data_IF_745050051925
#
_entry.id   IF_745050051925
#
_cell.length_a   1.000
_cell.length_b   1.000
_cell.length_c   1.000
_cell.angle_alpha   90.00
_cell.angle_beta   90.00
_cell.angle_gamma   90.00
#
_symmetry.space_group_name_H-M   'P 1'
#
loop_
_entity.id
_entity.type
_entity.pdbx_description
1 polymer ?
#
# COMPACT_ATOMS: atom_id res chain seq x y z
N UNK A 1 -21.57 -45.87 -25.88
CA UNK A 1 -20.73 -44.34 -26.50
C UNK A 1 -21.49 -43.37 -24.97
N UNK A 2 -22.75 -43.44 -25.41
CA UNK A 2 -23.51 -41.99 -24.85
C UNK A 2 -23.49 -42.06 -23.28
N UNK A 3 -23.82 -43.64 -22.54
CA UNK A 3 -23.67 -43.32 -21.23
C UNK A 3 -22.43 -43.21 -20.44
N UNK A 4 -21.12 -43.36 -20.99
CA UNK A 4 -19.86 -43.24 -20.57
C UNK A 4 -19.93 -41.42 -20.71
N UNK A 5 -20.37 -40.94 -21.01
CA UNK A 5 -20.43 -39.40 -21.73
C UNK A 5 -21.28 -38.71 -20.78
N UNK A 6 -22.40 -39.29 -20.16
CA UNK A 6 -23.35 -39.14 -19.04
C UNK A 6 -23.17 -39.39 -17.58
N UNK A 7 -21.60 -40.44 -17.69
CA UNK A 7 -21.15 -40.26 -16.45
C UNK A 7 -20.27 -39.65 -15.85
N UNK A 8 -19.54 -39.35 -17.23
CA UNK A 8 -18.03 -38.49 -17.21
C UNK A 8 -18.65 -36.66 -16.82
N UNK A 9 -19.78 -36.57 -17.17
CA UNK A 9 -20.07 -35.17 -16.76
C UNK A 9 -20.86 -35.25 -15.58
N UNK A 10 -21.86 -36.37 -15.03
CA UNK A 10 -22.20 -36.41 -13.61
C UNK A 10 -21.14 -36.39 -12.58
N UNK A 11 -20.23 -37.60 -13.07
CA UNK A 11 -18.84 -37.18 -12.11
C UNK A 11 -18.17 -35.82 -12.32
N UNK A 12 -18.25 -35.12 -12.94
CA UNK A 12 -17.38 -33.72 -13.35
C UNK A 12 -18.36 -32.63 -12.92
N UNK A 13 -19.70 -32.99 -12.39
CA UNK A 13 -20.71 -32.53 -11.97
C UNK A 13 -20.75 -32.40 -10.62
N UNK A 14 -20.33 -33.88 -9.96
CA UNK A 14 -20.34 -34.40 -8.68
C UNK A 14 -18.57 -33.68 -7.97
N UNK A 15 -18.09 -33.90 -9.15
CA UNK A 15 -16.61 -32.90 -8.34
C UNK A 15 -16.41 -31.20 -8.45
N UNK A 16 -17.03 -30.84 -9.16
CA UNK A 16 -17.77 -29.18 -8.94
C UNK A 16 -18.50 -28.67 -7.77
N UNK A 17 -19.78 -29.63 -7.74
CA UNK A 17 -21.05 -29.40 -7.06
C UNK A 17 -20.65 -29.90 -5.15
N UNK A 18 -20.14 -31.25 -5.54
CA UNK A 18 -20.03 -32.08 -3.83
C UNK A 18 -18.93 -31.68 -3.69
N UNK A 19 -19.47 -31.37 -2.17
CA UNK A 19 -18.07 -31.13 -1.20
C UNK A 19 -17.10 -32.12 -1.15
N UNK A 20 -16.32 -32.00 -1.04
CA UNK A 20 -15.07 -33.06 -1.04
C UNK A 20 -14.40 -32.30 0.44
N UNK A 21 -14.04 -32.61 1.50
CA UNK A 21 -13.13 -32.60 2.54
C UNK A 21 -11.89 -32.14 2.10
N UNK A 22 -11.33 -31.05 2.22
CA UNK A 22 -9.70 -31.41 1.26
C UNK A 22 -8.65 -32.13 2.75
N UNK A 23 -7.88 -32.82 2.00
CA UNK A 23 -7.05 -33.89 2.38
C UNK A 23 -5.88 -32.71 3.21
N UNK A 24 -6.40 -31.74 3.28
CA UNK A 24 -5.01 -31.16 4.47
C UNK A 24 -6.23 -30.46 5.58
N UNK A 25 -5.10 -30.97 6.62
CA UNK A 25 -5.84 -30.13 7.90
C UNK A 25 -5.10 -28.58 8.19
N UNK A 26 -5.58 -27.99 7.37
CA UNK A 26 -4.82 -26.61 7.62
C UNK A 26 -6.60 -25.95 8.55
N UNK A 27 -6.49 -26.04 9.38
CA UNK A 27 -7.75 -25.04 10.10
C UNK A 27 -7.39 -23.76 10.25
N UNK A 28 -7.67 -23.07 9.02
CA UNK A 28 -7.46 -21.49 9.51
C UNK A 28 -9.47 -20.56 10.11
N UNK A 29 -9.51 -20.30 10.46
CA UNK A 29 -10.61 -19.88 11.35
C UNK A 29 -10.65 -18.58 10.62
N UNK A 30 -11.21 -17.89 10.35
CA UNK A 30 -11.65 -16.37 10.86
C UNK A 30 -12.61 -16.30 11.88
N UNK A 31 -12.04 -15.35 12.98
CA UNK A 31 -12.40 -15.44 13.78
C UNK A 31 -14.23 -14.34 13.82
N UNK A 32 -15.06 -14.78 13.42
CA UNK A 32 -16.47 -14.71 13.45
C UNK A 32 -16.98 -14.99 14.90
N UNK A 33 -17.13 -13.40 16.00
CA UNK A 33 -18.30 -13.23 16.98
C UNK A 33 -17.68 -14.47 18.41
N UNK A 34 -17.21 -13.83 18.82
CA UNK A 34 -17.15 -14.27 20.15
C UNK A 34 -18.53 -14.12 21.18
N UNK A 35 -19.52 -14.98 20.70
CA UNK A 35 -20.44 -15.56 21.97
C UNK A 35 -19.95 -16.93 22.07
N UNK A 36 -19.87 -17.93 22.40
CA UNK A 36 -19.47 -19.51 22.92
C UNK A 36 -18.05 -20.00 23.39
N UNK A 37 -17.78 -19.04 24.23
CA UNK A 37 -16.41 -19.65 25.41
C UNK A 37 -16.27 -19.39 26.64
N UNK A 38 -17.33 -18.75 26.86
CA UNK A 38 -16.93 -18.42 28.52
C UNK A 38 -17.31 -19.65 29.50
N UNK A 39 -16.26 -20.37 30.00
CA UNK A 39 -15.57 -21.17 30.75
C UNK A 39 -14.33 -21.82 31.13
N UNK A 40 -13.75 -21.15 31.44
CA UNK A 40 -12.59 -21.82 31.79
C UNK A 40 -11.32 -20.56 31.80
N UNK A 41 -11.55 -19.46 31.31
CA UNK A 41 -10.18 -18.40 31.33
C UNK A 41 -10.29 -17.40 32.64
N UNK A 42 -11.37 -17.40 33.22
CA UNK A 42 -11.39 -16.76 34.53
C UNK A 42 -10.33 -16.84 35.19
N UNK A 43 -8.98 -17.41 36.00
CA UNK A 43 -8.10 -17.80 36.57
C UNK A 43 -6.88 -17.24 36.19
N UNK A 44 -6.79 -17.44 35.08
CA UNK A 44 -5.28 -17.20 34.56
C UNK A 44 -5.23 -15.20 34.10
N UNK A 45 -6.56 -14.67 34.00
CA UNK A 45 -6.64 -13.76 33.49
C UNK A 45 -6.24 -12.46 34.85
N UNK A 46 -6.01 -12.73 36.32
CA UNK A 46 -6.37 -12.39 37.37
C UNK A 46 -4.80 -11.95 37.49
N UNK A 47 -4.05 -13.07 36.75
CA UNK A 47 -2.33 -12.76 37.25
C UNK A 47 -1.30 -12.24 36.16
N UNK A 48 -1.91 -11.88 35.10
CA UNK A 48 -1.99 -10.75 33.60
C UNK A 48 -2.33 -9.57 33.69
N UNK A 49 -3.97 -9.26 34.10
CA UNK A 49 -3.97 -7.89 34.52
C UNK A 49 -3.49 -7.53 35.70
N UNK A 50 -2.85 -7.84 36.25
CA UNK A 50 -1.58 -6.91 36.99
C UNK A 50 -0.17 -6.62 36.30
N UNK A 51 0.25 -7.19 35.47
CA UNK A 51 1.33 -7.42 34.55
C UNK A 51 0.74 -6.49 33.57
N UNK A 52 0.23 -5.62 32.62
CA UNK A 52 -0.09 -4.87 31.24
C UNK A 52 -0.74 -4.20 31.89
N UNK A 53 -0.72 -3.39 32.93
CA UNK A 53 -1.05 -1.82 33.15
C UNK A 53 0.20 -0.78 32.78
N UNK A 54 1.85 -1.24 32.59
CA UNK A 54 2.76 -0.87 32.31
C UNK A 54 3.38 -1.02 31.33
N UNK A 55 4.57 -0.06 30.85
CA UNK A 55 5.14 -0.24 29.40
C UNK A 55 4.71 0.97 28.13
N UNK A 56 3.79 1.58 27.98
CA UNK A 56 4.02 2.83 27.27
C UNK A 56 4.99 3.46 27.65
N UNK A 57 6.19 3.47 27.54
CA UNK A 57 7.23 4.42 27.50
C UNK A 57 7.15 5.77 26.44
N UNK A 58 6.17 6.36 27.00
CA UNK A 58 5.97 7.69 26.16
C UNK A 58 6.89 8.93 26.27
N UNK A 59 8.27 8.63 26.23
CA UNK A 59 9.21 9.58 26.49
C UNK A 59 8.50 11.06 25.45
N UNK A 60 8.40 12.02 26.16
CA UNK A 60 7.52 13.41 25.63
C UNK A 60 9.32 13.57 25.22
N UNK A 61 10.03 13.99 25.84
CA UNK A 61 11.10 15.08 25.50
C UNK A 61 12.61 14.06 25.23
N UNK A 62 13.09 14.67 24.66
CA UNK A 62 14.56 14.47 24.22
C UNK A 62 15.42 14.21 25.16
N UNK A 63 16.09 13.12 25.52
CA UNK A 63 17.19 13.08 27.05
C UNK A 63 18.82 13.27 26.33
N UNK A 64 19.41 13.95 26.97
CA UNK A 64 20.46 14.06 26.62
C UNK A 64 21.68 13.16 26.77
N UNK A 65 21.50 12.05 26.37
CA UNK A 65 22.21 10.69 26.12
C UNK A 65 21.92 10.15 24.73
N UNK A 66 22.48 9.94 23.58
CA UNK A 66 22.43 9.65 22.39
C UNK A 66 21.49 8.44 22.22
N UNK A 67 22.35 7.11 23.00
CA UNK A 67 22.11 5.79 23.19
C UNK A 67 20.43 5.74 23.29
N UNK A 68 19.90 6.50 24.16
CA UNK A 68 18.46 6.39 25.10
C UNK A 68 17.73 6.61 23.86
N UNK A 69 18.07 8.17 22.89
CA UNK A 69 17.35 8.30 22.12
C UNK A 69 16.81 7.43 20.95
N UNK A 70 18.22 6.53 20.61
CA UNK A 70 18.34 5.78 19.52
C UNK A 70 17.92 4.88 19.43
N UNK A 71 17.40 3.95 20.88
CA UNK A 71 17.03 2.63 21.31
C UNK A 71 15.55 3.06 20.67
N UNK A 72 15.01 4.14 21.67
CA UNK A 72 13.58 4.84 21.04
C UNK A 72 12.97 5.15 20.19
N UNK A 73 13.84 5.44 19.34
CA UNK A 73 13.68 5.77 17.79
C UNK A 73 13.57 4.48 16.92
N UNK A 74 14.38 3.55 17.55
CA UNK A 74 14.86 1.30 16.54
C UNK A 74 13.34 1.33 17.40
N UNK A 75 12.51 1.15 18.32
CA UNK A 75 11.73 0.84 19.19
C UNK A 75 10.34 1.34 18.27
N UNK A 76 10.42 2.74 18.43
CA UNK A 76 8.95 3.38 17.51
C UNK A 76 8.81 2.73 15.82
N UNK A 77 10.12 3.08 15.13
CA UNK A 77 9.52 3.08 13.76
C UNK A 77 10.19 0.99 13.39
N UNK A 78 10.30 0.55 14.66
CA UNK A 78 10.64 -1.31 14.78
C UNK A 78 11.20 -1.28 13.39
N UNK A 79 12.64 -0.78 13.35
CA UNK A 79 13.85 -0.56 12.77
C UNK A 79 14.28 -1.90 12.32
N UNK A 80 14.31 -3.34 13.19
CA UNK A 80 14.62 -4.62 12.39
C UNK A 80 13.96 -5.07 11.69
N UNK A 81 12.40 -4.57 11.83
CA UNK A 81 11.68 -5.04 10.76
C UNK A 81 11.65 -3.95 9.23
N UNK A 82 11.49 -3.12 9.69
CA UNK A 82 11.15 -1.71 8.83
C UNK A 82 12.53 -1.46 8.08
N UNK A 83 12.46 -1.62 6.34
CA UNK A 83 13.74 -1.74 5.33
C UNK A 83 13.74 -0.18 5.16
N UNK A 84 12.79 0.66 5.03
CA UNK A 84 12.89 1.73 4.36
C UNK A 84 13.49 2.93 5.41
N UNK A 85 13.69 2.79 6.76
CA UNK A 85 14.07 3.69 7.58
C UNK A 85 15.98 3.25 7.95
N UNK A 86 16.73 4.31 7.78
CA UNK A 86 18.08 4.60 7.47
C UNK A 86 18.51 5.18 8.66
N UNK A 87 19.61 4.71 9.25
CA UNK A 87 19.86 5.25 10.53
C UNK A 87 21.56 5.42 10.05
N UNK A 88 22.38 6.65 10.02
CA UNK A 88 23.48 7.02 10.20
C UNK A 88 24.29 7.42 11.37
N UNK A 89 25.18 6.82 11.69
CA UNK A 89 25.90 7.16 12.68
C UNK A 89 26.85 8.01 12.94
N UNK A 90 27.76 9.07 13.09
CA UNK A 90 28.58 9.38 12.62
C UNK A 90 29.03 10.39 13.89
N UNK A 91 30.41 11.06 13.70
CA UNK A 91 31.37 12.05 15.04
C UNK A 91 31.11 13.20 14.47
N UNK A 92 30.88 14.31 15.53
CA UNK A 92 30.95 15.89 15.20
C UNK A 92 32.47 16.09 15.76
N UNK A 93 33.23 16.42 15.29
CA UNK A 93 34.48 17.30 15.77
C UNK A 93 33.91 18.91 16.08
N UNK A 94 34.00 19.12 17.46
CA UNK A 94 34.14 20.64 17.83
C UNK A 94 34.92 21.24 18.92
N UNK A 95 35.48 21.83 18.46
CA UNK A 95 36.64 22.35 19.49
C UNK A 95 37.72 21.42 20.06
N UNK A 96 37.75 20.11 18.97
CA UNK A 96 38.88 19.41 19.40
C UNK A 96 38.28 18.02 20.45
N UNK A 97 36.92 18.23 20.58
CA UNK A 97 36.53 17.18 21.21
C UNK A 97 35.35 16.17 20.15
N UNK A 98 35.38 14.99 19.97
CA UNK A 98 34.31 14.39 19.54
C UNK A 98 33.07 14.06 20.20
N UNK A 99 32.18 14.46 19.58
CA UNK A 99 30.74 14.39 19.77
C UNK A 99 29.72 13.47 19.05
N UNK A 100 29.56 11.77 19.33
CA UNK A 100 29.06 10.76 18.95
C UNK A 100 27.68 11.66 18.62
N UNK A 101 26.68 11.29 17.36
CA UNK A 101 25.80 11.75 16.25
C UNK A 101 25.20 10.71 15.72
N UNK A 102 23.84 10.74 15.29
CA UNK A 102 22.92 9.86 14.44
C UNK A 102 22.39 10.76 13.47
N UNK A 103 21.58 10.39 12.42
CA UNK A 103 20.42 10.76 11.28
C UNK A 103 19.63 9.87 11.48
N UNK A 104 18.10 10.64 11.45
CA UNK A 104 17.27 9.37 10.76
C UNK A 104 16.50 10.11 9.98
N UNK A 105 16.54 9.19 9.25
CA UNK A 105 15.20 9.67 7.99
C UNK A 105 14.47 7.91 7.52
N UNK A 106 13.81 8.65 6.35
CA UNK A 106 12.75 7.43 5.52
C UNK A 106 13.70 7.08 4.26
N UNK A 107 14.25 6.23 3.97
CA UNK A 107 14.90 6.54 1.97
C UNK A 107 13.38 6.06 1.13
N UNK A 108 13.80 6.95 0.11
CA UNK A 108 12.85 7.64 -0.61
C UNK A 108 12.17 8.59 -0.40
N UNK A 109 12.03 9.12 0.44
CA UNK A 109 11.53 10.55 1.07
C UNK A 109 12.43 11.97 1.15
N UNK A 110 13.36 11.09 1.70
CA UNK A 110 14.71 12.06 1.71
C UNK A 110 15.13 12.80 0.91
N UNK A 111 16.02 13.14 -0.21
CA UNK A 111 17.56 13.54 -0.99
C UNK A 111 18.77 12.78 -0.35
N UNK A 112 19.32 12.00 -0.83
CA UNK A 112 20.54 11.07 -0.35
C UNK A 112 21.66 12.43 -0.50
N UNK A 113 21.63 13.25 -1.57
CA UNK A 113 22.84 14.08 -1.83
C UNK A 113 22.56 15.19 -0.81
N UNK A 114 21.05 15.76 -0.85
CA UNK A 114 20.97 16.68 0.10
C UNK A 114 21.78 16.49 1.50
N UNK A 115 21.63 15.24 2.13
CA UNK A 115 22.04 14.84 3.20
C UNK A 115 23.38 14.56 3.17
N UNK A 116 24.22 13.98 2.06
CA UNK A 116 25.73 14.52 2.01
C UNK A 116 26.08 15.22 2.30
N UNK A 117 25.63 16.55 0.95
CA UNK A 117 26.44 17.41 0.82
C UNK A 117 26.11 18.89 1.86
N UNK A 118 24.96 18.64 2.73
CA UNK A 118 24.55 19.81 3.60
C UNK A 118 24.75 19.47 5.03
N UNK A 119 24.52 18.28 4.95
CA UNK A 119 24.78 17.52 6.74
C UNK A 119 25.86 16.89 7.21
N UNK A 120 26.10 16.05 6.15
CA UNK A 120 27.30 15.21 6.59
C UNK A 120 28.29 15.96 6.68
N UNK A 121 28.75 16.19 5.38
CA UNK A 121 30.10 17.04 4.87
C UNK A 121 30.54 18.15 6.14
N UNK A 122 29.82 19.28 6.39
CA UNK A 122 29.96 20.28 6.93
C UNK A 122 29.87 20.09 8.53
N UNK A 123 29.58 18.53 8.74
CA UNK A 123 29.24 18.23 10.50
C UNK A 123 30.45 17.45 10.81
N UNK A 124 31.24 16.47 9.70
CA UNK A 124 32.24 15.45 9.89
C UNK A 124 33.15 16.52 8.96
N UNK A 125 33.55 17.95 8.39
CA UNK A 125 34.81 18.17 7.89
C UNK A 125 35.40 18.86 9.04
N UNK A 126 36.48 18.50 9.15
CA UNK A 126 37.30 19.47 10.31
C UNK A 126 37.47 20.78 9.68
N UNK A 127 36.69 21.88 10.23
CA UNK A 127 37.36 23.38 9.73
C UNK A 127 37.81 23.28 10.30
N UNK A 128 39.51 23.96 10.28
CA UNK A 128 40.85 24.59 10.48
C UNK A 128 40.21 25.38 12.00
N UNK A 129 39.19 26.33 12.00
CA UNK A 129 38.67 26.99 12.81
C UNK A 129 38.54 26.55 14.18
N UNK A 130 37.81 25.03 14.00
CA UNK A 130 38.27 24.85 15.56
C UNK A 130 38.88 23.86 16.08
N UNK A 131 40.31 24.58 15.53
CA UNK A 131 41.38 24.19 16.19
C UNK A 131 41.85 25.00 17.68
N UNK A 132 41.43 26.15 17.57
CA UNK A 132 41.28 27.06 18.91
C UNK A 132 40.68 26.84 20.09
N UNK A 133 41.58 25.70 20.69
CA UNK A 133 41.34 26.03 22.21
C UNK A 133 41.22 27.79 22.36
N UNK A 134 40.81 28.54 23.46
CA UNK A 134 40.75 29.87 23.68
C UNK A 134 41.94 30.49 24.25
N UNK A 135 43.03 30.53 23.96
CA UNK A 135 44.09 31.02 23.99
C UNK A 135 44.64 31.86 23.46
N UNK A 136 43.35 32.93 22.34
CA UNK A 136 43.77 34.09 21.42
C UNK A 136 43.62 35.10 22.09
N UNK A 137 44.55 35.81 23.22
CA UNK A 137 44.18 36.80 23.78
C UNK A 137 44.15 37.66 23.25
N UNK A 138 43.39 38.31 23.22
CA UNK A 138 43.06 40.07 22.40
C UNK A 138 43.03 41.00 22.99
N UNK A 139 44.58 40.94 23.00
CA UNK A 139 44.66 42.20 23.72
C UNK A 139 44.25 43.39 23.43
N UNK A 140 43.72 43.95 24.33
CA UNK A 140 42.93 45.75 23.57
C UNK A 140 44.06 46.23 24.25
N UNK A 141 44.45 47.65 23.32
CA UNK A 141 45.87 48.58 24.34
C UNK A 141 44.60 49.63 24.90
N UNK A 142 44.86 49.01 26.22
CA UNK A 142 44.01 50.18 27.31
C UNK A 142 45.43 51.01 27.19
N UNK A 143 45.30 52.26 27.66
CA UNK A 143 46.33 53.47 27.60
C UNK A 143 46.00 53.15 29.23
N UNK A 144 46.95 53.33 29.59
CA UNK A 144 46.94 53.06 31.43
C UNK A 144 46.36 52.67 32.59
N UNK A 145 47.00 52.18 33.18
CA UNK A 145 46.46 51.74 35.01
C UNK A 145 45.34 50.75 34.45
N UNK A 146 45.83 49.76 35.45
CA UNK A 146 45.59 48.66 36.76
C UNK A 146 43.78 47.91 35.89
N UNK A 147 44.22 46.79 35.06
CA UNK A 147 42.83 46.16 35.42
C UNK A 147 43.38 44.63 35.19
N UNK A 148 42.70 43.67 36.34
CA UNK A 148 42.98 42.81 36.49
C UNK A 148 41.89 42.17 34.89
N UNK A 149 42.74 41.21 34.29
CA UNK A 149 42.09 40.47 32.56
C UNK A 149 41.02 39.97 33.44
N UNK A 150 40.07 40.36 32.78
CA UNK A 150 38.47 39.82 32.95
C UNK A 150 38.19 38.81 31.65
N UNK A 151 38.57 37.64 32.01
CA UNK A 151 38.32 36.47 31.07
C UNK A 151 36.74 36.65 30.67
N UNK A 152 36.34 37.20 29.46
CA UNK A 152 34.84 36.83 28.71
C UNK A 152 35.18 35.48 28.27
N UNK A 153 35.18 34.47 29.11
CA UNK A 153 35.01 32.94 28.26
C UNK A 153 33.44 33.18 27.62
N UNK A 154 33.39 33.07 26.36
CA UNK A 154 32.23 33.01 25.67
C UNK A 154 32.19 31.64 25.80
N UNK A 155 30.89 31.17 26.75
CA UNK A 155 30.35 29.14 26.89
C UNK A 155 30.19 28.81 25.37
N UNK A 156 31.06 28.22 24.89
CA UNK A 156 30.20 27.53 24.06
C UNK A 156 29.40 27.05 23.87
N UNK A 157 28.56 27.25 23.01
CA UNK A 157 27.34 26.77 22.80
C UNK A 157 26.90 25.77 21.69
N UNK A 158 27.20 24.16 21.98
CA UNK A 158 27.49 23.15 20.63
C UNK A 158 26.24 23.19 19.81
N UNK A 159 24.54 23.80 20.09
CA UNK A 159 23.74 23.95 19.78
C UNK A 159 23.86 24.92 18.34
N UNK A 160 24.46 26.20 18.70
CA UNK A 160 24.56 27.28 17.96
C UNK A 160 25.28 26.85 17.16
N UNK A 161 26.91 26.68 17.36
CA UNK A 161 27.94 25.98 16.51
C UNK A 161 27.15 24.80 15.36
N UNK A 162 26.21 23.88 15.68
CA UNK A 162 25.62 22.94 14.59
C UNK A 162 24.85 23.60 14.05
N UNK A 163 23.78 24.42 14.38
CA UNK A 163 22.76 25.49 13.25
C UNK A 163 23.95 26.22 12.75
N UNK A 164 24.75 27.06 12.93
CA UNK A 164 25.34 28.03 11.67
C UNK A 164 25.79 27.00 10.38
N UNK A 165 26.53 25.79 11.27
CA UNK A 165 26.80 24.65 10.28
C UNK A 165 25.79 24.10 8.87
N UNK A 166 24.97 24.64 9.73
CA UNK A 166 23.55 23.62 8.83
C UNK A 166 22.80 24.92 8.58
N UNK A 167 22.65 26.28 8.58
CA UNK A 167 22.31 27.20 8.14
C UNK A 167 22.43 27.89 6.42
N UNK A 168 23.18 26.89 6.10
CA UNK A 168 23.30 27.58 4.70
C UNK A 168 22.27 26.91 3.30
N UNK A 169 21.31 25.78 3.84
CA UNK A 169 20.41 24.98 2.65
C UNK A 169 19.33 24.71 3.61
N UNK A 170 19.02 24.67 4.66
CA UNK A 170 18.44 23.63 5.61
C UNK A 170 17.15 24.85 6.40
N UNK A 171 15.62 24.15 6.12
CA UNK A 171 14.47 25.62 7.34
C UNK A 171 15.24 23.97 8.42
N UNK A 172 16.11 24.63 9.30
CA UNK A 172 16.44 24.08 10.62
C UNK A 172 15.51 24.10 11.63
N UNK A 173 14.90 23.06 12.35
CA UNK A 173 14.32 23.62 13.10
C UNK A 173 13.98 22.67 14.67
N UNK A 174 14.76 23.50 15.14
CA UNK A 174 15.34 22.47 16.43
C UNK A 174 14.16 22.64 17.53
N UNK A 175 13.49 21.01 18.05
CA UNK A 175 12.80 20.13 18.30
C UNK A 175 13.60 19.56 20.11
N UNK A 176 12.80 19.86 21.05
CA UNK A 176 12.72 19.12 22.33
C UNK A 176 11.91 17.52 22.62
N UNK A 177 11.04 17.65 21.93
CA UNK A 177 9.72 16.97 21.80
C UNK A 177 10.03 15.86 20.98
N UNK A 178 9.84 14.61 21.55
CA UNK A 178 9.66 13.41 20.43
C UNK A 178 8.96 13.47 18.90
N UNK A 179 7.47 13.91 19.30
CA UNK A 179 6.46 13.49 18.68
C UNK A 179 6.29 15.02 17.62
N UNK A 180 6.99 16.13 17.36
CA UNK A 180 7.23 16.99 16.55
C UNK A 180 8.14 16.17 15.67
N UNK A 181 8.87 15.41 16.15
CA UNK A 181 10.20 14.76 15.06
C UNK A 181 9.54 13.81 14.45
N UNK A 182 8.84 12.88 15.23
CA UNK A 182 8.09 11.96 14.39
C UNK A 182 7.39 12.34 13.18
N UNK A 183 6.55 13.36 13.17
CA UNK A 183 5.91 13.53 12.44
C UNK A 183 6.42 14.61 11.47
N UNK A 184 7.94 15.39 11.65
CA UNK A 184 8.60 15.34 10.58
C UNK A 184 9.10 14.50 9.70
N UNK A 185 9.58 13.38 10.37
CA UNK A 185 10.29 12.33 9.40
C UNK A 185 9.53 11.72 8.66
N UNK A 186 8.35 11.41 9.26
CA UNK A 186 6.92 11.00 8.97
C UNK A 186 6.89 11.63 7.20
N UNK A 187 7.14 13.35 7.04
CA UNK A 187 6.91 13.96 6.21
C UNK A 187 7.89 14.22 5.37
N UNK A 188 9.00 12.74 5.17
CA UNK A 188 10.32 13.43 4.61
C UNK A 188 11.31 14.07 5.47
N UNK A 189 11.19 14.46 6.65
CA UNK A 189 12.82 15.16 6.74
C UNK A 189 13.47 14.38 7.62
N UNK A 190 15.14 14.96 7.77
CA UNK A 190 16.01 14.41 7.98
C UNK A 190 16.03 14.79 9.78
N UNK A 191 16.05 13.72 10.63
CA UNK A 191 16.42 14.00 12.34
C UNK A 191 17.65 14.02 12.47
N UNK A 192 18.42 14.93 13.42
CA UNK A 192 19.56 14.71 13.51
C UNK A 192 19.62 15.14 15.18
N UNK A 193 20.57 13.36 16.15
CA UNK A 193 20.82 13.90 17.36
C UNK A 193 21.89 13.80 17.69
N UNK A 194 22.31 14.44 18.99
CA UNK A 194 23.90 14.88 19.47
C UNK A 194 23.64 14.72 20.56
N UNK A 195 24.46 13.89 20.97
CA UNK A 195 25.19 13.55 22.76
C UNK A 195 25.30 14.76 23.06
N UNK A 196 24.91 15.12 24.58
CA UNK A 196 24.95 16.03 25.31
C UNK A 196 24.15 17.42 25.09
N UNK A 197 22.99 16.96 24.07
CA UNK A 197 21.81 17.88 24.02
C UNK A 197 20.80 17.35 24.42
N UNK A 198 19.75 18.24 24.50
CA UNK A 198 18.34 17.51 24.91
C UNK A 198 17.44 18.46 23.65
N UNK A 199 17.90 18.79 22.37
CA UNK A 199 17.36 18.95 21.40
C UNK A 199 17.90 18.11 20.57
N UNK A 200 16.74 17.84 19.32
CA UNK A 200 17.32 17.43 18.00
C UNK A 200 16.69 18.33 16.97
N UNK A 201 17.45 18.02 15.93
CA UNK A 201 17.78 19.01 14.99
C UNK A 201 16.62 18.50 13.72
N UNK A 202 15.45 19.09 13.47
CA UNK A 202 14.65 18.57 12.42
C UNK A 202 14.74 19.71 11.21
N UNK A 203 15.12 18.55 10.37
CA UNK A 203 16.44 19.36 9.27
C UNK A 203 15.05 19.01 7.98
N UNK A 204 14.80 19.76 6.77
CA UNK A 204 14.07 19.68 5.83
C UNK A 204 15.21 19.56 4.31
N UNK A 205 14.70 18.36 4.41
CA UNK A 205 15.45 17.29 3.40
C UNK A 205 14.71 16.74 2.27
N UNK A 206 13.55 17.10 2.16
CA UNK A 206 12.46 16.42 1.55
C UNK A 206 13.33 16.24 -0.18
N UNK A 207 13.24 14.91 -0.35
CA UNK A 207 13.99 14.73 -1.98
C UNK A 207 12.89 13.63 -2.45
N UNK A 208 12.12 13.61 -3.03
CA UNK A 208 11.04 12.50 -4.09
C UNK A 208 11.96 11.95 -5.09
N UNK A 209 12.62 11.14 -5.11
CA UNK A 209 13.50 10.32 -6.81
C UNK A 209 12.14 10.36 -7.75
N UNK A 210 12.22 10.95 -9.21
CA UNK A 210 11.31 10.98 -10.09
C UNK A 210 11.78 10.25 -11.16
N UNK A 211 11.06 9.51 -11.39
CA UNK A 211 10.44 9.21 -12.60
C UNK A 211 9.19 9.96 -12.42
N UNK A 212 8.85 10.38 -13.43
CA UNK A 212 7.29 11.25 -13.31
C UNK A 212 5.94 10.44 -12.94
N UNK A 213 5.38 10.54 -11.53
CA UNK A 213 4.48 9.55 -11.56
C UNK A 213 3.07 10.10 -12.31
N UNK A 214 2.72 9.34 -13.46
CA UNK A 214 1.85 9.36 -14.33
C UNK A 214 0.77 9.45 -13.68
N UNK A 215 -0.53 9.71 -14.52
CA UNK A 215 -1.75 9.36 -14.14
C UNK A 215 -2.30 7.86 -14.49
N UNK A 216 -3.09 7.03 -13.35
CA UNK A 216 -2.93 5.66 -13.29
C UNK A 216 -4.46 5.41 -14.92
N UNK A 217 -4.31 4.72 -15.54
CA UNK A 217 -4.65 4.46 -16.84
C UNK A 217 -5.91 2.88 -16.99
N UNK A 218 -5.79 2.65 -16.03
CA UNK A 218 -7.50 1.33 -15.79
C UNK A 218 -7.95 1.66 -14.93
N UNK A 219 -7.60 3.06 -13.78
CA UNK A 219 -8.12 3.16 -12.59
C UNK A 219 -8.87 4.75 -12.94
N UNK A 220 -9.05 5.09 -13.87
CA UNK A 220 -9.19 6.91 -14.14
C UNK A 220 -10.38 7.23 -13.38
N UNK A 221 -10.05 8.50 -12.37
CA UNK A 221 -11.22 9.00 -12.06
C UNK A 221 -11.43 10.21 -12.90
N UNK A 222 -12.44 11.06 -12.43
CA UNK A 222 -13.19 12.30 -12.86
C UNK A 222 -12.75 13.71 -11.72
N UNK A 223 -12.64 12.92 -10.42
CA UNK A 223 -12.60 13.49 -8.61
C UNK A 223 -11.53 12.98 -8.20
N UNK A 224 -10.50 12.98 -7.37
CA UNK A 224 -9.41 12.49 -6.84
C UNK A 224 -8.06 12.57 -6.98
N UNK A 225 -7.08 12.30 -6.48
CA UNK A 225 -6.13 11.76 -6.59
C UNK A 225 -5.52 11.59 -8.15
N UNK A 226 -4.80 11.78 -9.08
CA UNK A 226 -4.31 11.53 -9.87
C UNK A 226 -3.21 10.32 -9.88
N UNK A 227 -2.31 10.23 -9.07
CA UNK A 227 -0.87 9.36 -8.38
C UNK A 227 -1.33 7.76 -8.89
N UNK A 228 0.06 7.51 -9.74
CA UNK A 228 -0.16 5.99 -10.31
C UNK A 228 1.19 4.96 -9.15
N UNK A 229 0.93 4.04 -9.17
CA UNK A 229 2.60 3.48 -9.05
C UNK A 229 3.18 3.22 -10.16
N UNK A 230 4.88 3.11 -10.02
CA UNK A 230 5.86 3.28 -11.08
C UNK A 230 6.32 1.46 -10.90
N UNK A 231 7.28 1.27 -11.72
CA UNK A 231 7.88 0.20 -11.69
C UNK A 231 8.98 -0.34 -10.26
N UNK A 232 9.49 1.12 -9.70
CA UNK A 232 10.35 1.24 -8.66
C UNK A 232 9.60 0.91 -7.48
N UNK A 233 9.72 -0.33 -6.89
CA UNK A 233 9.94 -0.10 -5.58
C UNK A 233 9.48 0.58 -4.56
N UNK A 234 10.82 1.35 -4.50
CA UNK A 234 11.19 2.53 -3.31
C UNK A 234 10.27 3.63 -3.87
N UNK A 235 10.30 3.64 -4.72
CA UNK A 235 9.13 4.91 -4.93
C UNK A 235 7.95 4.94 -4.52
N UNK A 236 7.60 3.39 -5.20
CA UNK A 236 5.87 3.01 -4.55
C UNK A 236 5.97 3.21 -3.03
N UNK A 237 6.94 2.46 -2.00
CA UNK A 237 6.76 2.55 -0.61
C UNK A 237 6.66 3.70 -0.36
N UNK A 238 7.58 4.56 -1.16
CA UNK A 238 7.99 6.33 -0.58
C UNK A 238 6.26 7.16 -0.60
N UNK A 239 5.46 6.84 -2.00
CA UNK A 239 3.96 7.18 -2.51
C UNK A 239 3.38 7.12 -1.19
N UNK A 240 2.99 5.16 -0.58
CA UNK A 240 2.48 5.04 0.10
C UNK A 240 2.72 5.63 1.73
N UNK A 241 4.08 5.92 2.12
CA UNK A 241 4.37 6.74 3.48
C UNK A 241 3.48 8.01 3.51
N UNK A 242 3.45 8.92 2.13
CA UNK A 242 3.33 9.78 2.07
C UNK A 242 1.73 10.53 2.49
N UNK A 243 1.24 9.11 2.26
CA UNK A 243 -0.60 8.82 2.26
C UNK A 243 -1.10 8.80 3.93
N UNK A 244 -0.13 7.53 4.31
CA UNK A 244 0.39 7.34 5.43
C UNK A 244 1.29 7.72 6.29
N UNK A 245 1.09 8.81 6.91
CA UNK A 245 1.58 9.94 7.79
C UNK A 245 1.65 9.19 9.24
N UNK A 246 2.24 7.79 9.38
CA UNK A 246 2.32 7.11 10.74
C UNK A 246 3.56 6.32 10.36
N UNK A 247 3.95 6.33 11.85
CA UNK A 247 5.06 5.48 12.29
C UNK A 247 4.95 3.96 12.22
N UNK A 248 3.75 3.56 12.61
CA UNK A 248 3.25 2.11 13.12
C UNK A 248 2.70 1.39 11.56
N UNK A 249 3.32 2.18 10.49
CA UNK A 249 3.70 1.65 9.36
C UNK A 249 4.43 0.66 8.80
N UNK A 250 4.54 -0.55 8.89
CA UNK A 250 5.59 -1.18 8.59
C UNK A 250 5.80 -1.82 6.95
N UNK A 251 6.82 -1.81 6.42
CA UNK A 251 7.55 -2.12 5.15
C UNK A 251 8.58 -2.90 5.01
N UNK A 252 8.08 -4.32 5.05
CA UNK A 252 9.19 -5.65 5.24
C UNK A 252 9.38 -5.86 3.64
N UNK A 253 10.54 -6.01 3.62
CA UNK A 253 11.25 -6.39 2.66
C UNK A 253 11.50 -7.71 2.43
N UNK A 254 10.86 -8.64 1.49
CA UNK A 254 11.03 -10.22 0.97
C UNK A 254 11.59 -10.34 -0.46
N UNK A 255 12.67 -11.32 -1.07
CA UNK A 255 12.77 -11.75 -2.08
C UNK A 255 12.06 -13.08 -2.34
N UNK A 256 11.64 -12.82 -3.54
CA UNK A 256 10.70 -14.34 -3.64
C UNK A 256 11.42 -14.73 -5.43
N UNK A 257 11.93 -15.95 -5.54
CA UNK A 257 12.15 -16.86 -6.28
C UNK A 257 13.54 -17.16 -5.85
N UNK A 258 13.88 -18.39 -7.14
CA UNK A 258 14.80 -19.40 -6.93
C UNK A 258 16.04 -19.22 -7.78
N UNK A 259 15.74 -18.75 -9.07
CA UNK A 259 17.02 -18.15 -9.87
C UNK A 259 17.01 -16.82 -10.02
N UNK A 260 15.53 -16.05 -10.19
CA UNK A 260 15.67 -14.33 -9.91
C UNK A 260 14.88 -13.81 -8.86
N UNK A 261 15.90 -14.05 -7.57
CA UNK A 261 15.58 -13.32 -6.36
C UNK A 261 14.94 -11.66 -6.76
N UNK A 262 13.64 -11.57 -6.95
CA UNK A 262 12.75 -10.43 -7.04
C UNK A 262 11.99 -9.82 -5.79
N UNK A 263 12.66 -8.74 -5.57
CA UNK A 263 12.36 -7.92 -4.43
C UNK A 263 11.16 -7.56 -4.28
N UNK A 264 10.31 -8.04 -3.39
CA UNK A 264 8.60 -8.09 -2.91
C UNK A 264 8.85 -7.01 -1.02
N UNK A 265 7.74 -5.95 -1.08
CA UNK A 265 7.77 -5.52 0.06
C UNK A 265 6.22 -5.53 0.91
N UNK A 266 6.43 -6.15 1.72
CA UNK A 266 4.93 -6.39 2.67
C UNK A 266 4.92 -5.13 3.57
N UNK A 267 3.39 -4.54 3.25
CA UNK A 267 3.22 -3.15 4.22
C UNK A 267 2.20 -3.15 4.51
N UNK A 268 1.58 -3.20 5.97
CA UNK A 268 0.97 -3.50 6.96
C UNK A 268 0.58 -1.86 7.97
N UNK A 269 -0.10 -2.29 8.60
CA UNK A 269 -0.76 -0.91 9.76
C UNK A 269 -0.19 -1.94 10.88
N UNK A 270 0.59 -1.79 12.02
CA UNK A 270 0.92 -2.61 13.12
C UNK A 270 -0.09 -2.93 13.87
N UNK A 271 -0.67 -1.63 14.44
CA UNK A 271 -1.69 -1.38 15.35
C UNK A 271 -3.08 -1.79 14.88
N UNK A 272 -3.00 -2.37 13.49
CA UNK A 272 -4.84 -2.72 13.04
C UNK A 272 -4.82 -3.54 12.62
N UNK A 273 -3.64 -3.80 11.53
CA UNK A 273 -3.97 -5.75 10.95
C UNK A 273 -3.85 -6.96 11.93
N UNK A 274 -4.19 -7.74 11.84
CA UNK A 274 -4.40 -9.12 12.47
C UNK A 274 -2.79 -9.47 12.20
N UNK A 275 -2.09 -9.92 13.27
CA UNK A 275 -0.83 -10.43 13.00
C UNK A 275 -0.66 -11.86 12.66
N UNK A 276 -1.92 -12.69 12.44
CA UNK A 276 -1.90 -14.08 12.28
C UNK A 276 -1.83 -13.82 10.42
N UNK A 277 -2.65 -12.99 9.88
CA UNK A 277 -2.86 -12.21 8.78
C UNK A 277 -1.51 -12.34 7.67
N UNK A 278 -1.14 -11.22 8.34
CA UNK A 278 0.45 -10.82 8.06
C UNK A 278 1.79 -12.00 8.06
N UNK A 279 1.80 -12.92 9.29
CA UNK A 279 2.07 -13.86 9.66
C UNK A 279 2.14 -14.96 7.83
N UNK A 280 0.87 -15.33 7.88
CA UNK A 280 0.13 -15.87 6.57
C UNK A 280 0.67 -15.74 4.91
N UNK A 281 0.69 -14.13 5.05
CA UNK A 281 1.09 -13.66 4.22
C UNK A 281 2.47 -13.65 3.57
N UNK A 282 3.43 -13.36 5.02
CA UNK A 282 4.72 -13.75 4.98
C UNK A 282 4.88 -14.93 4.61
N UNK A 283 4.40 -16.29 5.25
CA UNK A 283 4.64 -17.50 5.22
C UNK A 283 4.38 -18.14 3.88
N UNK A 284 2.90 -17.56 2.84
CA UNK A 284 2.33 -18.00 1.86
C UNK A 284 4.12 -17.46 0.76
N UNK A 285 4.48 -16.51 1.01
CA UNK A 285 5.74 -15.74 -0.05
C UNK A 285 7.00 -16.28 -0.05
N UNK A 286 7.47 -16.59 1.31
CA UNK A 286 8.81 -17.21 1.23
C UNK A 286 8.90 -18.82 1.26
N UNK A 287 7.21 -18.96 0.92
CA UNK A 287 7.75 -21.07 0.78
C UNK A 287 6.96 -20.90 -1.19
N UNK A 288 6.96 -20.00 -1.56
CA UNK A 288 6.36 -20.07 -3.25
C UNK A 288 7.97 -20.27 -3.91
N UNK A 289 7.53 -21.78 -4.26
CA UNK A 289 8.68 -22.45 -5.15
C UNK A 289 8.88 -21.69 -6.74
N UNK A 290 9.16 -20.66 -7.08
CA UNK A 290 9.03 -20.24 -7.92
C UNK A 290 10.65 -20.02 -8.71
N UNK A 291 10.86 -20.70 -10.17
CA UNK A 291 12.36 -20.01 -10.17
C UNK A 291 12.30 -18.40 -10.32
N UNK A 292 11.30 -17.74 -11.32
CA UNK A 292 11.30 -15.98 -11.46
C UNK A 292 9.95 -15.81 -11.38
N UNK A 293 9.89 -14.16 -10.45
CA UNK A 293 8.70 -13.58 -10.66
C UNK A 293 8.59 -12.23 -11.37
N UNK A 294 7.61 -11.94 -12.19
CA UNK A 294 8.28 -11.36 -13.46
C UNK A 294 6.54 -10.03 -13.16
N UNK A 295 5.44 -10.71 -13.08
CA UNK A 295 4.56 -10.35 -12.80
C UNK A 295 3.58 -10.35 -11.68
N UNK A 296 2.95 -9.28 -11.30
CA UNK A 296 1.91 -9.18 -10.21
C UNK A 296 0.28 -9.82 -10.29
N UNK A 297 0.34 -10.35 -11.51
CA UNK A 297 -1.05 -11.53 -11.52
C UNK A 297 -0.47 -12.77 -12.02
N UNK A 298 1.30 -12.92 -11.61
CA UNK A 298 1.81 -14.41 -11.69
C UNK A 298 1.52 -14.41 -10.07
N UNK A 299 2.14 -13.97 -9.33
CA UNK A 299 2.46 -13.72 -8.02
C UNK A 299 0.91 -14.06 -7.11
N UNK A 300 -0.51 -12.99 -7.69
CA UNK A 300 -1.66 -13.36 -7.39
C UNK A 300 -2.10 -14.83 -7.32
N UNK A 301 -1.81 -15.38 -8.42
CA UNK A 301 -1.98 -16.64 -8.93
C UNK A 301 -1.24 -17.90 -8.23
N UNK A 302 -0.33 -17.11 -7.60
CA UNK A 302 0.95 -18.25 -6.75
C UNK A 302 0.40 -18.34 -5.54
N UNK A 303 -0.13 -17.31 -4.55
CA UNK A 303 -0.49 -16.77 -3.86
C UNK A 303 -2.30 -17.62 -3.05
N UNK A 304 -2.50 -17.94 -4.59
CA UNK A 304 -4.11 -18.28 -4.22
C UNK A 304 -4.14 -19.90 -3.99
N UNK A 305 -4.63 -20.54 -2.55
CA UNK A 305 -4.20 -22.11 -2.42
C UNK A 305 -5.37 -22.18 -3.28
N UNK A 306 -6.74 -22.26 -3.29
CA UNK A 306 -7.70 -23.43 -3.97
C UNK A 306 -8.73 -22.58 -4.93
N UNK A 307 -8.16 -22.93 -6.07
CA UNK A 307 -9.28 -22.25 -7.28
C UNK A 307 -10.45 -23.14 -7.35
N UNK A 308 -11.36 -23.14 -5.91
CA UNK A 308 -12.55 -24.18 -6.26
C UNK A 308 -13.48 -22.92 -6.70
N UNK A 309 -13.28 -22.04 -6.12
CA UNK A 309 -14.46 -20.78 -6.49
C UNK A 309 -13.81 -19.87 -7.18
N UNK A 310 -13.82 -19.64 -8.56
CA UNK A 310 -12.89 -18.77 -9.74
C UNK A 310 -13.45 -17.32 -8.96
N UNK A 311 -13.59 -17.10 -7.76
CA UNK A 311 -13.38 -15.35 -7.23
C UNK A 311 -12.79 -14.99 -6.83
N UNK A 312 -11.80 -14.05 -6.83
CA UNK A 312 -10.24 -13.46 -6.72
C UNK A 312 -10.26 -13.13 -5.17
N UNK A 313 -9.26 -13.40 -4.75
CA UNK A 313 -8.82 -12.97 -2.82
C UNK A 313 -8.40 -11.96 -2.89
N UNK A 314 -7.96 -11.68 -3.59
CA UNK A 314 -6.42 -10.20 -4.27
C UNK A 314 -7.19 -9.92 -4.80
N UNK A 315 -7.10 -8.48 -4.27
CA UNK A 315 -7.11 -7.05 -5.14
C UNK A 315 -6.09 -6.26 -5.85
N UNK A 316 -5.82 -6.36 -7.10
CA UNK A 316 -5.22 -5.70 -7.80
C UNK A 316 -5.03 -3.63 -7.92
N UNK A 317 -4.05 -3.39 -7.54
CA UNK A 317 -4.61 -1.71 -8.07
C UNK A 317 -3.08 -0.80 -8.34
N UNK A 318 -3.61 0.19 -9.42
CA UNK A 318 -2.28 1.10 -9.90
C UNK A 318 -3.02 2.04 -8.81
N UNK A 319 -3.11 2.33 -7.89
CA UNK A 319 -3.54 3.68 -7.34
C UNK A 319 -2.88 3.58 -5.64
N UNK A 320 -2.04 4.39 -5.20
CA UNK A 320 -1.45 4.50 -4.02
C UNK A 320 -2.83 4.98 -2.87
N UNK A 321 -3.35 5.77 -3.50
CA UNK A 321 -4.60 6.03 -2.41
C UNK A 321 -5.79 5.29 -1.79
N UNK A 322 -6.01 4.27 -3.05
CA UNK A 322 -6.36 2.91 -2.86
C UNK A 322 -5.96 2.02 -1.93
N UNK A 323 -4.93 1.88 -2.03
CA UNK A 323 -4.20 0.69 -0.96
C UNK A 323 -3.84 1.57 0.24
N UNK A 324 -3.51 2.71 0.55
CA UNK A 324 -3.52 3.51 1.70
C UNK A 324 -4.98 2.53 2.67
N UNK A 325 -5.80 3.13 1.68
CA UNK A 325 -7.46 3.52 2.48
C UNK A 325 -7.47 1.84 2.87
N UNK A 326 -7.02 0.84 2.25
CA UNK A 326 -7.39 -0.94 2.52
C UNK A 326 -6.13 -0.80 4.11
N UNK A 327 -4.78 -0.17 3.79
CA UNK A 327 -4.17 -0.60 4.93
C UNK A 327 -4.37 0.15 6.12
N UNK A 328 -5.32 1.33 5.98
CA UNK A 328 -6.02 1.76 7.62
C UNK A 328 -7.02 0.97 7.89
N UNK A 329 -7.87 0.08 6.89
CA UNK A 329 -8.80 -1.08 6.87
C UNK A 329 -8.38 -2.19 7.57
N UNK A 330 -6.88 -2.33 7.62
CA UNK A 330 -6.36 -3.77 8.63
C UNK A 330 -6.03 -4.70 7.63
N UNK A 331 -5.61 -3.72 6.33
CA UNK A 331 -5.50 -4.82 5.03
C UNK A 331 -3.95 -5.21 5.01
N UNK A 332 -3.28 -6.13 4.52
CA UNK A 332 -1.71 -6.03 3.81
C UNK A 332 -2.17 -5.32 2.39
N UNK A 333 -0.83 -5.18 1.97
CA UNK A 333 -0.54 -4.54 0.92
C UNK A 333 0.92 -5.15 0.14
N UNK A 334 1.15 -5.88 -0.22
CA UNK A 334 2.37 -5.93 -1.13
C UNK A 334 2.43 -5.14 -2.61
N UNK A 335 3.92 -4.87 -2.67
CA UNK A 335 4.14 -4.18 -3.76
C UNK A 335 5.90 -5.33 -4.24
N UNK A 336 5.97 -5.62 -5.57
CA UNK A 336 6.48 -5.96 -6.36
C UNK A 336 7.37 -5.20 -7.26
N UNK A 337 8.71 -5.30 -7.08
CA UNK A 337 9.64 -4.68 -8.03
C UNK A 337 9.60 -5.22 -9.35
N UNK A 338 9.38 -3.86 -10.41
CA UNK A 338 9.16 -3.83 -11.55
C UNK A 338 7.83 -3.94 -12.00
N UNK A 339 6.69 -3.64 -11.24
CA UNK A 339 5.56 -3.88 -11.41
C UNK A 339 4.71 -2.55 -10.86
N UNK A 340 3.72 -1.82 -11.40
CA UNK A 340 3.14 -0.11 -11.73
C UNK A 340 1.70 -1.01 -10.79
N UNK A 341 1.50 -2.20 -10.36
CA UNK A 341 0.24 -2.28 -9.37
C UNK A 341 0.86 -3.33 -8.11
N UNK A 342 0.01 -2.61 -7.40
CA UNK A 342 0.10 -3.55 -5.60
C UNK A 342 -1.24 -4.79 -5.65
N UNK A 343 -1.01 -5.77 -4.46
CA UNK A 343 -1.82 -6.66 -4.61
C UNK A 343 -2.44 -6.67 -2.97
N UNK A 344 -3.56 -6.12 -2.98
CA UNK A 344 -4.12 -5.67 -1.70
C UNK A 344 -5.01 -7.37 -1.32
N UNK A 345 -4.75 -7.76 0.19
CA UNK A 345 -5.29 -8.84 0.50
C UNK A 345 -5.53 -9.05 2.05
N UNK A 346 -6.63 -9.43 2.51
CA UNK A 346 -7.61 -10.31 2.23
C UNK A 346 -8.21 -9.68 1.18
N UNK A 347 -9.35 -9.58 0.07
CA UNK A 347 -9.85 -9.41 -0.90
C UNK A 347 -11.49 -9.70 -0.49
N UNK A 348 -12.06 -8.81 -0.09
CA UNK A 348 -13.43 -9.12 -0.25
C UNK A 348 -14.64 -8.64 -1.18
N UNK A 349 -15.50 -9.02 -1.61
CA UNK A 349 -16.85 -9.68 -2.20
C UNK A 349 -17.00 -7.65 -2.88
N UNK A 350 -17.12 -7.57 -1.59
CA UNK A 350 -17.60 -5.47 -0.94
C UNK A 350 -16.62 -4.88 -2.14
N UNK A 351 -15.19 -5.20 -1.78
CA UNK A 351 -13.81 -3.94 -2.24
C UNK A 351 -14.14 -4.50 -3.83
N UNK A 352 -14.65 -5.38 -4.85
CA UNK A 352 -14.89 -5.14 -6.03
C UNK A 352 -15.83 -4.35 -6.59
N UNK A 353 -16.70 -3.89 -5.29
CA UNK A 353 -18.43 -3.43 -5.97
C UNK A 353 -18.05 -1.47 -5.61
N UNK A 354 -16.71 -1.48 -5.05
CA UNK A 354 -16.31 0.37 -4.68
C UNK A 354 -14.96 0.52 -5.65
N UNK A 355 -15.70 1.89 -6.03
CA UNK A 355 -14.64 2.59 -6.49
C UNK A 355 -14.04 3.48 -6.04
N UNK A 356 -12.85 3.65 -6.22
CA UNK A 356 -11.72 4.88 -5.45
C UNK A 356 -13.00 6.18 -5.64
N UNK A 357 -13.78 6.37 -6.63
CA UNK A 357 -14.81 8.16 -6.71
C UNK A 357 -15.74 7.90 -5.59
N UNK A 358 -15.88 6.45 -5.11
CA UNK A 358 -17.45 6.59 -3.71
C UNK A 358 -16.94 7.65 -2.64
N UNK A 359 -15.38 7.61 -2.30
CA UNK A 359 -14.92 8.50 -0.91
C UNK A 359 -14.83 9.65 -1.28
N UNK A 360 -15.48 10.25 -2.56
CA UNK A 360 -15.07 11.55 -2.66
C UNK A 360 -16.47 12.00 -3.30
N UNK A 361 -17.74 11.76 -3.13
CA UNK A 361 -18.70 11.57 -2.83
C UNK A 361 -19.45 11.80 -1.82
N UNK A 362 -20.45 12.36 -1.65
CA UNK A 362 -21.12 12.58 -0.43
C UNK A 362 -22.01 11.14 -0.17
N UNK A 363 -22.14 10.53 0.88
CA UNK A 363 -23.09 9.59 1.26
C UNK A 363 -23.85 9.00 0.54
N UNK A 364 -24.80 9.83 -0.01
CA UNK A 364 -25.81 9.34 -0.30
C UNK A 364 -26.09 8.99 -1.73
N UNK A 365 -25.22 9.74 -2.19
CA UNK A 365 -24.62 9.57 -3.69
C UNK A 365 -23.88 8.41 -3.84
N UNK A 366 -22.70 8.12 -3.24
CA UNK A 366 -22.17 6.89 -2.96
C UNK A 366 -23.02 6.10 -3.11
N UNK A 367 -23.92 5.90 -1.88
CA UNK A 367 -24.45 4.39 -1.81
C UNK A 367 -25.28 4.13 -2.66
N UNK A 368 -26.24 5.48 -3.06
CA UNK A 368 -27.23 4.79 -4.70
C UNK A 368 -26.14 4.32 -5.73
N UNK A 369 -25.09 4.71 -6.10
CA UNK A 369 -24.18 4.46 -6.98
C UNK A 369 -23.78 3.12 -6.70
N UNK A 370 -23.29 2.78 -5.38
CA UNK A 370 -23.37 1.22 -5.07
C UNK A 370 -24.54 0.67 -5.30
N UNK A 371 -25.94 0.85 -4.58
CA UNK A 371 -27.28 0.68 -5.15
C UNK A 371 -27.58 -0.25 -6.18
N UNK A 372 -27.38 1.16 -7.40
CA UNK A 372 -27.32 0.73 -8.69
C UNK A 372 -26.35 -0.37 -9.57
N UNK A 373 -25.04 -0.21 -8.70
CA UNK A 373 -23.97 -1.66 -9.84
C UNK A 373 -24.44 -2.79 -8.85
N UNK A 374 -24.86 -3.06 -7.86
CA UNK A 374 -25.64 -4.12 -7.43
C UNK A 374 -26.52 -4.76 -8.56
N UNK A 375 -27.41 -3.92 -7.96
CA UNK A 375 -28.63 -3.94 -9.52
C UNK A 375 -28.29 -4.66 -10.98
N UNK A 376 -27.31 -3.81 -11.29
CA UNK A 376 -26.40 -3.45 -12.86
C UNK A 376 -26.03 -4.99 -12.88
N UNK A 377 -24.92 -5.61 -11.89
CA UNK A 377 -24.58 -7.08 -11.53
C UNK A 377 -25.53 -7.90 -11.79
N UNK A 378 -26.62 -7.43 -11.02
CA UNK A 378 -27.98 -8.90 -11.13
C UNK A 378 -28.51 -8.74 -12.18
N UNK A 379 -28.91 -7.77 -12.58
CA UNK A 379 -29.74 -7.79 -14.08
C UNK A 379 -28.56 -8.67 -15.37
N UNK A 380 -27.44 -7.79 -15.12
CA UNK A 380 -26.64 -8.26 -16.33
C UNK A 380 -26.25 -10.10 -16.06
N UNK A 381 -26.31 -10.72 -15.15
CA UNK A 381 -26.10 -12.13 -14.93
C UNK A 381 -27.32 -12.64 -15.09
N UNK A 382 -28.87 -12.52 -14.27
CA UNK A 382 -29.70 -12.82 -14.49
C UNK A 382 -30.56 -12.74 -15.66
N UNK A 383 -30.24 -11.63 -16.40
CA UNK A 383 -31.14 -11.26 -17.97
C UNK A 383 -30.64 -12.07 -19.34
N UNK A 384 -30.00 -12.97 -19.20
CA UNK A 384 -30.25 -13.56 -20.63
C UNK A 384 -30.55 -14.93 -20.03
N UNK A 385 -30.35 -15.48 -18.75
CA UNK A 385 -31.47 -16.64 -18.39
C UNK A 385 -32.74 -16.28 -18.42
N UNK A 386 -33.44 -15.20 -17.59
CA UNK A 386 -34.83 -15.10 -17.47
C UNK A 386 -35.14 -14.77 -19.30
N UNK A 387 -34.36 -14.25 -19.94
CA UNK A 387 -34.91 -14.17 -21.11
C UNK A 387 -35.58 -15.61 -21.50
N UNK A 388 -34.64 -16.46 -21.61
CA UNK A 388 -34.84 -17.83 -22.22
C UNK A 388 -35.67 -18.75 -21.48
N UNK A 389 -36.10 -18.40 -19.83
CA UNK A 389 -37.05 -18.81 -19.54
C UNK A 389 -38.44 -18.17 -19.74
N UNK A 390 -38.33 -17.01 -20.03
CA UNK A 390 -39.99 -16.32 -20.62
C UNK A 390 -40.23 -17.15 -22.07
N UNK A 391 -39.42 -16.72 -22.90
CA UNK A 391 -39.60 -17.31 -24.20
C UNK A 391 -39.94 -18.52 -24.53
N UNK A 392 -39.28 -19.23 -23.54
CA UNK A 392 -39.27 -21.20 -23.95
C UNK A 392 -40.44 -21.36 -22.85
N UNK A 393 -40.73 -21.19 -21.44
CA UNK A 393 -41.37 -21.57 -20.70
C UNK A 393 -42.60 -21.12 -20.23
N UNK A 394 -42.77 -19.67 -20.37
CA UNK A 394 -43.94 -18.53 -19.52
C UNK A 394 -43.94 -17.32 -20.56
N UNK A 395 -44.47 -18.24 -22.22
CA UNK A 395 -44.98 -16.97 -22.92
C UNK A 395 -46.24 -16.21 -22.78
N UNK A 396 -46.70 -16.70 -21.79
CA UNK A 396 -47.80 -15.86 -21.32
C UNK A 396 -47.68 -14.41 -20.43
N UNK A 397 -46.63 -14.46 -19.91
CA UNK A 397 -45.79 -13.54 -19.80
C UNK A 397 -45.80 -11.74 -20.37
N UNK A 398 -45.46 -12.32 -21.74
CA UNK A 398 -45.38 -11.37 -23.16
C UNK A 398 -47.03 -11.18 -23.54
N UNK A 399 -46.79 -10.08 -23.88
CA UNK A 399 -48.26 -9.50 -24.17
C UNK A 399 -48.45 -9.72 -25.94
N UNK A 400 -49.77 -10.26 -26.26
CA UNK A 400 -49.72 -11.16 -27.11
C UNK A 400 -49.51 -10.41 -28.84
N UNK A 401 -49.37 -9.20 -28.66
CA UNK A 401 -48.97 -8.32 -29.99
C UNK A 401 -47.12 -8.45 -30.00
N UNK A 402 -46.62 -8.25 -28.84
CA UNK A 402 -45.31 -8.08 -28.68
C UNK A 402 -45.12 -10.10 -29.09
N UNK A 403 -45.60 -10.81 -28.31
CA UNK A 403 -45.31 -12.41 -29.17
C UNK A 403 -45.20 -12.84 -30.34
N UNK A 404 -46.42 -12.23 -31.17
CA UNK A 404 -46.83 -12.73 -32.57
C UNK A 404 -45.75 -11.60 -33.42
N UNK A 405 -45.28 -10.66 -32.86
CA UNK A 405 -43.67 -9.82 -33.29
C UNK A 405 -42.58 -10.75 -32.73
N UNK A 406 -42.34 -11.28 -32.08
CA UNK A 406 -40.81 -12.29 -31.73
C UNK A 406 -40.93 -13.15 -32.62
N UNK A 407 -42.10 -14.33 -32.55
CA UNK A 407 -42.53 -15.51 -33.85
C UNK A 407 -42.45 -14.49 -34.77
N UNK A 408 -42.79 -14.14 -35.58
CA UNK A 408 -42.85 -13.09 -37.02
C UNK A 408 -40.95 -12.88 -37.26
N UNK A 409 -40.38 -12.47 -36.38
CA UNK A 409 -39.21 -12.61 -36.70
C UNK A 409 -38.22 -13.45 -36.89
N UNK A 410 -38.83 -14.92 -35.71
CA UNK A 410 -37.93 -16.04 -35.86
C UNK A 410 -38.56 -16.68 -36.92
N UNK A 411 -39.47 -16.52 -37.65
CA UNK A 411 -39.53 -17.68 -38.64
C UNK A 411 -38.86 -18.42 -39.78
N UNK A 412 -37.60 -17.40 -40.02
CA UNK A 412 -36.42 -17.60 -40.81
C UNK A 412 -35.40 -18.12 -40.53
N UNK A 413 -35.88 -17.96 -38.86
CA UNK A 413 -33.83 -18.31 -38.13
C UNK A 413 -34.38 -20.27 -37.72
N UNK A 414 -33.46 -20.47 -38.22
CA UNK A 414 -32.97 -22.55 -38.33
C UNK A 414 -32.61 -22.57 -36.58
N UNK A 415 -32.08 -21.70 -36.19
CA UNK A 415 -31.45 -21.95 -34.59
C UNK A 415 -32.11 -21.54 -33.14
N UNK A 416 -32.59 -23.00 -32.25
CA UNK A 416 -32.90 -22.37 -31.22
C UNK A 416 -32.43 -21.27 -30.29
N UNK A 417 -33.49 -20.35 -29.18
CA UNK A 417 -32.84 -19.41 -28.98
C UNK A 417 -31.80 -19.48 -28.06
N UNK A 418 -31.52 -20.53 -27.30
CA UNK A 418 -30.32 -20.77 -26.54
C UNK A 418 -28.94 -20.58 -26.93
N UNK A 419 -28.57 -21.23 -28.65
CA UNK A 419 -27.82 -21.27 -29.23
C UNK A 419 -27.58 -19.57 -30.16
N UNK A 420 -28.72 -19.15 -30.15
CA UNK A 420 -28.26 -17.74 -30.78
C UNK A 420 -28.03 -17.00 -29.74
N UNK A 421 -28.42 -17.00 -28.40
CA UNK A 421 -27.75 -16.11 -26.91
C UNK A 421 -26.34 -16.01 -26.72
N UNK A 422 -26.06 -17.81 -26.46
CA UNK A 422 -24.52 -18.24 -26.43
C UNK A 422 -23.51 -17.60 -27.40
N UNK A 423 -24.18 -17.62 -29.10
CA UNK A 423 -23.26 -17.15 -30.37
C UNK A 423 -22.90 -15.51 -29.79
N UNK A 424 -23.88 -15.23 -29.23
CA UNK A 424 -24.06 -13.13 -29.29
C UNK A 424 -23.43 -12.95 -28.17
N UNK A 425 -23.31 -13.87 -27.37
CA UNK A 425 -22.44 -13.62 -25.85
C UNK A 425 -21.12 -13.72 -26.20
N UNK A 426 -20.72 -14.87 -26.93
CA UNK A 426 -18.93 -15.19 -27.74
C UNK A 426 -19.29 -13.43 -28.71
N UNK A 427 -20.05 -13.16 -29.41
CA UNK A 427 -19.84 -11.77 -30.47
C UNK A 427 -19.67 -11.02 -29.81
N UNK A 428 -19.93 -10.43 -28.41
CA UNK A 428 -19.85 -9.70 -27.14
C UNK A 428 -18.50 -9.60 -26.81
N UNK A 429 -18.17 -10.55 -26.30
CA UNK A 429 -16.60 -10.67 -25.61
C UNK A 429 -15.84 -10.76 -26.46
N UNK A 430 -15.92 -11.15 -27.88
CA UNK A 430 -14.91 -10.84 -28.90
C UNK A 430 -14.73 -9.48 -29.37
N UNK A 431 -15.90 -8.55 -29.66
CA UNK A 431 -15.65 -7.16 -29.84
C UNK A 431 -15.34 -6.20 -28.88
N UNK A 432 -15.57 -6.74 -27.22
CA UNK A 432 -15.03 -6.74 -26.32
C UNK A 432 -13.26 -6.53 -26.02
N UNK A 433 -12.72 -7.52 -26.33
CA UNK A 433 -11.62 -8.21 -26.06
C UNK A 433 -10.76 -7.56 -26.87
N UNK A 434 -11.73 -6.98 -28.23
CA UNK A 434 -10.72 -6.58 -29.44
C UNK A 434 -10.92 -4.94 -29.00
N UNK A 435 -11.91 -4.66 -28.73
CA UNK A 435 -12.10 -2.82 -28.30
C UNK A 435 -10.46 -2.85 -27.33
N UNK A 436 -10.50 -3.66 -25.80
CA UNK A 436 -9.28 -3.65 -24.95
C UNK A 436 -8.19 -3.27 -25.60
N UNK A 437 -7.65 -3.85 -26.88
CA UNK A 437 -6.36 -3.98 -27.55
C UNK A 437 -6.22 -3.21 -27.98
N UNK A 438 -7.68 -2.38 -28.70
CA UNK A 438 -6.81 -1.30 -29.74
C UNK A 438 -6.96 0.37 -29.10
N UNK A 439 -5.82 1.41 -29.72
CA UNK A 439 -5.95 1.96 -29.27
C UNK A 439 -7.04 3.05 -29.23
N UNK A 440 -7.31 3.65 -27.58
CA UNK A 440 -8.35 4.79 -26.96
C UNK A 440 -8.94 5.33 -28.01
N UNK A 441 -8.50 6.26 -28.97
CA UNK A 441 -9.60 6.87 -29.95
C UNK A 441 -10.52 6.28 -31.11
N UNK A 442 -9.50 4.63 -30.88
CA UNK A 442 -10.98 3.93 -32.22
C UNK A 442 -11.68 2.79 -31.19
N UNK A 443 -11.72 2.69 -29.39
CA UNK A 443 -12.59 1.79 -29.34
C UNK A 443 -13.83 2.03 -29.20
N UNK A 444 -14.40 3.26 -29.37
CA UNK A 444 -15.56 3.34 -29.37
C UNK A 444 -16.42 3.13 -30.89
N UNK A 445 -15.52 3.15 -31.51
CA UNK A 445 -16.14 3.26 -32.93
C UNK A 445 -16.25 1.48 -33.11
N UNK A 446 -15.41 0.09 -32.30
CA UNK A 446 -15.73 -0.92 -32.36
C UNK A 446 -17.06 -1.27 -31.84
N UNK A 447 -17.47 -0.43 -30.67
CA UNK A 447 -18.73 -0.49 -30.02
C UNK A 447 -19.67 -0.31 -30.79
N UNK A 448 -19.66 0.32 -31.46
CA UNK A 448 -20.66 1.43 -32.34
C UNK A 448 -21.09 0.30 -33.97
N UNK A 449 -19.64 -0.54 -34.10
CA UNK A 449 -19.49 -1.77 -35.41
C UNK A 449 -20.29 -2.48 -34.80
N UNK A 450 -19.89 -3.32 -33.69
CA UNK A 450 -20.29 -3.96 -32.84
C UNK A 450 -21.50 -4.37 -33.01
N UNK A 451 -22.33 -2.97 -32.63
CA UNK A 451 -23.72 -2.74 -32.01
C UNK A 451 -24.35 -2.69 -33.66
N UNK A 452 -24.53 -2.39 -34.55
CA UNK A 452 -24.17 -2.48 -36.12
C UNK A 452 -24.77 -3.84 -36.60
N UNK A 453 -23.36 -4.51 -36.34
CA UNK A 453 -23.42 -5.73 -36.75
C UNK A 453 -23.99 -6.99 -36.36
N UNK A 454 -24.40 -6.97 -35.18
CA UNK A 454 -25.04 -7.56 -34.27
C UNK A 454 -26.94 -7.09 -34.22
N UNK A 455 -26.97 -5.90 -34.36
CA UNK A 455 -28.58 -5.75 -35.14
C UNK A 455 -28.78 -6.47 -36.57
N UNK A 456 -27.84 -5.90 -37.18
CA UNK A 456 -27.55 -6.34 -39.13
C UNK A 456 -27.90 -8.19 -38.40
N UNK A 457 -27.49 -8.64 -37.94
CA UNK A 457 -27.94 -10.23 -37.70
C UNK A 457 -29.09 -10.92 -36.82
N UNK A 458 -29.45 -10.09 -36.10
CA UNK A 458 -30.70 -9.90 -35.65
C UNK A 458 -31.75 -9.65 -36.18
N UNK A 459 -31.43 -8.90 -37.53
CA UNK A 459 -32.44 -8.74 -38.14
C UNK A 459 -32.49 -9.69 -39.50
N UNK A 460 -31.50 -10.12 -39.61
CA UNK A 460 -31.40 -11.11 -41.04
C UNK A 460 -30.88 -12.90 -40.47
N UNK A 461 -30.44 -12.69 -39.37
CA UNK A 461 -31.00 -14.32 -39.29
C UNK A 461 -32.16 -14.68 -39.09
#
# INVERSE_FOLDING_TARGET
MMNSIKSSIKNWFKQIFAYKNPDINYNFYLAETQKEQELSYSSFENEISNTNSDLQFEKEEISCRLKENLDYMKLKYNTLINSDVVIREFTITAKGKEFPAFLFYIDGMSDSNLINDFILEPLMLKNEDNLYTEDSTYFLPSKENKQVPIKKIKKFNLTEYINNCLLPQNALKKETKFSSIISGINMGNCALFVESLNIAFNLDVKGFKQRSVSAPNNEIIIKGPHEAFVEAIRTNTSLLRRIVNNENLIIENVNVGDISKTACAICYMKDITNNDLVAEVRYRLNNLKVDTLLSSGELEQLIEETNKYSIPQILSTERPDKAAKHLFAGKVVVIINGNPYCLIMPATFIDFLGSPEDTNLKFQFANFLKFLRIIAMLITLLLPGLYIAITNFHQELIPTELLFSIIASRENVPFPVIFEILVMEISFELIREAGLRVPSPIGPTIGIVGALVLRASSSKC
#
